data_IF_755441898448
#
_entry.id   IF_755441898448
#
_cell.length_a   1.000
_cell.length_b   1.000
_cell.length_c   1.000
_cell.angle_alpha   90.00
_cell.angle_beta   90.00
_cell.angle_gamma   90.00
#
_symmetry.space_group_name_H-M   'P 1'
#
loop_
_entity.id
_entity.type
_entity.pdbx_description
1 polymer ?
#
# COMPACT_ATOMS: atom_id res chain seq x y z
N UNK A 1 14.48 11.62 6.18
CA UNK A 1 13.21 12.47 4.91
C UNK A 1 12.52 13.01 5.34
N UNK A 2 11.87 13.57 4.82
CA UNK A 2 10.36 14.55 5.58
C UNK A 2 9.22 13.41 4.79
N UNK A 3 8.18 12.89 5.19
CA UNK A 3 7.54 12.18 4.61
C UNK A 3 5.79 13.14 4.42
N UNK A 4 5.33 12.79 3.35
CA UNK A 4 4.23 14.04 2.62
C UNK A 4 3.25 13.01 3.72
N UNK A 5 2.89 11.87 3.92
CA UNK A 5 1.65 11.12 4.53
C UNK A 5 2.48 10.17 5.56
N UNK A 6 1.97 9.66 6.45
CA UNK A 6 2.50 8.41 7.73
C UNK A 6 1.34 7.48 7.14
N UNK A 7 1.68 6.50 6.81
CA UNK A 7 0.96 4.96 7.20
C UNK A 7 1.08 3.87 7.96
N UNK A 8 -0.04 3.52 8.78
CA UNK A 8 -0.12 2.54 9.92
C UNK A 8 -0.73 0.93 8.88
N UNK A 9 -0.59 0.42 9.73
CA UNK A 9 -1.28 -0.86 9.37
C UNK A 9 -0.86 -1.58 8.09
N UNK A 10 -0.15 -0.89 7.52
CA UNK A 10 0.46 -0.70 6.40
C UNK A 10 1.19 -2.54 5.58
N UNK A 11 0.35 -2.37 4.09
CA UNK A 11 1.23 -3.48 3.26
C UNK A 11 1.96 -2.56 2.32
N UNK A 12 2.83 -3.98 1.67
CA UNK A 12 3.56 -3.19 0.47
C UNK A 12 2.94 -4.57 -0.81
N UNK A 13 2.45 -3.65 -1.54
CA UNK A 13 1.66 -5.09 -2.41
C UNK A 13 2.92 -5.63 -3.67
N UNK A 14 3.16 -6.60 -3.81
CA UNK A 14 4.01 -6.97 -4.92
C UNK A 14 2.79 -7.43 -6.15
N UNK A 15 2.79 -6.82 -7.24
CA UNK A 15 1.41 -7.60 -8.17
C UNK A 15 2.33 -8.71 -9.16
N UNK A 16 0.83 -9.39 -9.49
CA UNK A 16 1.60 -10.88 -10.38
C UNK A 16 -0.08 -10.88 -11.22
N UNK A 17 0.74 -11.16 -12.46
CA UNK A 17 -0.31 -11.47 -13.96
C UNK A 17 -0.04 -12.45 -14.35
N UNK A 18 -1.10 -13.48 -13.84
CA UNK A 18 -1.18 -15.03 -14.70
C UNK A 18 -0.17 -15.91 -13.85
N UNK A 19 0.15 -15.70 -12.73
CA UNK A 19 1.49 -16.34 -12.14
C UNK A 19 2.87 -15.34 -11.96
N UNK A 20 2.87 -14.61 -12.82
CA UNK A 20 4.27 -14.06 -13.32
C UNK A 20 4.57 -12.66 -12.87
N UNK A 21 5.28 -12.53 -12.04
CA UNK A 21 5.58 -11.19 -11.00
C UNK A 21 5.11 -9.92 -12.19
N UNK A 22 5.05 -8.98 -11.72
CA UNK A 22 4.95 -7.53 -12.49
C UNK A 22 5.71 -6.67 -11.75
N UNK A 23 6.38 -5.80 -12.26
CA UNK A 23 7.52 -4.67 -11.76
C UNK A 23 7.06 -3.33 -11.13
N UNK A 24 5.34 -3.45 -10.42
CA UNK A 24 4.81 -2.64 -10.31
C UNK A 24 4.25 -2.95 -8.89
N UNK A 25 4.64 -2.25 -7.99
CA UNK A 25 4.30 -2.01 -6.20
C UNK A 25 4.00 -1.25 -5.74
N UNK A 26 2.82 -1.23 -5.31
CA UNK A 26 2.15 0.08 -3.91
C UNK A 26 2.41 0.31 -2.76
N UNK A 27 1.87 0.76 -2.08
CA UNK A 27 1.77 1.08 -0.44
C UNK A 27 0.49 0.72 -0.53
N UNK A 28 -0.69 0.37 0.59
CA UNK A 28 -1.22 0.39 1.26
C UNK A 28 -1.73 0.96 2.57
N UNK A 29 -2.36 1.07 3.06
CA UNK A 29 -2.19 1.56 5.00
C UNK A 29 -3.43 2.49 5.14
N UNK A 30 -3.65 2.87 6.95
CA UNK A 30 -4.39 3.59 7.43
C UNK A 30 -3.62 5.19 7.42
N UNK A 31 -4.06 5.83 6.83
CA UNK A 31 -3.37 7.65 7.05
C UNK A 31 -3.27 7.84 9.00
N UNK A 32 -2.03 7.95 8.97
CA UNK A 32 -2.29 8.56 11.11
C UNK A 32 -2.46 9.55 10.37
N UNK A 33 -1.01 10.56 9.95
CA UNK A 33 -1.29 12.09 9.45
C UNK A 33 -0.75 11.98 7.66
N UNK A 34 -1.12 13.58 7.90
CA UNK A 34 -0.92 13.67 6.24
C UNK A 34 -1.03 15.54 6.32
N UNK A 35 0.09 16.03 6.91
CA UNK A 35 -0.17 17.57 6.69
C UNK A 35 -0.41 18.20 5.44
N UNK A 36 -0.38 17.97 4.08
CA UNK A 36 -1.13 18.52 3.03
C UNK A 36 -2.29 18.08 3.20
N UNK A 37 -2.65 18.23 3.85
CA UNK A 37 -4.45 18.03 3.81
C UNK A 37 -5.24 16.83 2.83
N UNK A 38 -4.22 16.16 1.93
CA UNK A 38 -4.53 15.13 0.75
C UNK A 38 -5.72 14.14 1.50
N UNK A 39 -5.19 13.57 2.80
CA UNK A 39 -5.53 12.80 2.97
C UNK A 39 -6.50 12.73 4.55
N UNK A 40 -7.66 12.54 5.05
CA UNK A 40 -7.83 12.38 6.31
C UNK A 40 -7.41 10.87 7.36
N UNK A 41 -6.61 11.74 8.69
CA UNK A 41 -6.33 10.59 9.61
C UNK A 41 -7.47 9.86 9.54
N UNK A 42 -7.21 8.61 9.91
CA UNK A 42 -8.19 7.27 10.23
C UNK A 42 -8.66 6.53 8.56
N UNK A 43 -8.49 7.27 7.68
CA UNK A 43 -9.35 7.22 6.45
C UNK A 43 -7.63 5.96 5.20
N UNK A 44 -7.56 5.35 4.31
CA UNK A 44 -6.99 4.78 3.89
C UNK A 44 -6.20 5.25 2.72
N UNK A 45 -4.98 4.60 2.40
CA UNK A 45 -4.27 5.41 1.07
C UNK A 45 -3.97 3.99 0.17
N UNK A 46 -3.83 4.05 -1.04
CA UNK A 46 -3.76 3.54 -1.71
C UNK A 46 -2.89 4.15 -2.63
N UNK A 47 -1.04 4.23 -2.50
CA UNK A 47 -0.40 4.58 -3.30
C UNK A 47 -0.06 4.49 -5.18
N UNK A 48 0.09 5.62 -5.18
CA UNK A 48 0.70 5.23 -6.64
C UNK A 48 1.82 4.22 -6.79
N UNK A 49 2.42 3.62 -7.86
CA UNK A 49 3.35 3.12 -7.87
C UNK A 49 4.54 3.44 -7.12
N UNK A 50 5.29 2.68 -6.29
CA UNK A 50 6.25 2.83 -5.56
C UNK A 50 7.32 2.74 -6.84
N UNK A 51 8.45 3.52 -6.54
CA UNK A 51 9.65 3.98 -7.23
C UNK A 51 10.72 3.55 -6.91
N UNK A 52 10.35 3.70 -5.37
CA UNK A 52 11.99 3.35 -4.83
C UNK A 52 11.64 3.20 -3.66
N UNK A 53 12.22 2.14 -2.33
CA UNK A 53 12.24 2.29 -1.49
C UNK A 53 13.43 2.37 -0.49
N UNK A 54 13.20 2.67 0.69
CA UNK A 54 14.52 3.62 1.58
C UNK A 54 13.94 3.53 3.22
N UNK A 55 15.34 2.46 3.60
CA UNK A 55 15.06 2.32 5.17
C UNK A 55 15.89 3.39 5.63
N UNK A 56 15.80 4.32 6.57
CA UNK A 56 16.27 5.45 7.19
C UNK A 56 15.77 5.12 8.92
N UNK A 57 16.98 4.76 9.28
CA UNK A 57 16.80 4.68 10.93
C UNK A 57 16.21 3.84 11.25
N UNK A 58 15.76 2.50 10.24
CA UNK A 58 14.54 1.57 11.14
C UNK A 58 13.26 1.78 10.48
N UNK A 59 12.96 2.66 9.73
CA UNK A 59 11.83 3.36 9.62
C UNK A 59 11.52 2.83 7.83
N UNK A 60 10.81 2.01 7.57
CA UNK A 60 10.31 2.37 6.34
C UNK A 60 10.12 3.24 5.38
N UNK A 61 10.22 3.68 4.07
CA UNK A 61 9.55 5.00 3.42
C UNK A 61 9.53 4.25 1.36
N UNK A 62 8.07 4.49 1.66
CA UNK A 62 7.87 4.56 -0.18
C UNK A 62 8.01 5.48 -0.65
N UNK A 63 8.66 5.27 -1.76
CA UNK A 63 9.08 7.05 -2.54
C UNK A 63 8.35 6.78 -3.81
N UNK A 64 7.02 7.54 -4.44
CA UNK A 64 6.40 7.51 -5.34
C UNK A 64 6.69 9.29 -6.01
N UNK A 65 6.53 9.28 -7.10
CA UNK A 65 6.69 10.65 -8.28
C UNK A 65 6.55 11.71 -6.84
N UNK A 66 5.53 12.20 -6.64
CA UNK A 66 5.54 13.23 -5.68
C UNK A 66 5.43 13.21 -4.00
N UNK A 67 5.53 12.26 -3.61
CA UNK A 67 4.87 11.62 -2.30
C UNK A 67 6.13 10.81 -1.77
N UNK A 68 6.16 10.85 -0.23
CA UNK A 68 6.87 10.15 0.46
C UNK A 68 5.97 9.78 1.18
N UNK A 69 5.87 8.68 1.49
CA UNK A 69 4.98 8.15 2.35
C UNK A 69 5.99 7.34 3.69
N UNK A 70 5.91 7.54 5.16
CA UNK A 70 6.29 6.59 5.87
C UNK A 70 5.61 5.68 6.10
N UNK A 71 6.07 4.48 6.22
CA UNK A 71 5.22 2.83 6.90
C UNK A 71 5.81 2.99 8.64
N UNK A 72 5.10 3.82 8.90
CA UNK A 72 5.05 3.57 10.60
C UNK A 72 4.72 1.64 11.20
N UNK A 73 5.49 2.01 11.68
CA UNK A 73 4.99 0.24 12.73
C UNK A 73 5.35 -1.09 11.87
N UNK A 74 4.60 -1.67 12.54
CA UNK A 74 4.69 -3.34 11.67
C UNK A 74 3.84 -2.81 10.55
N UNK A 75 4.14 -3.94 9.32
CA UNK A 75 3.67 -3.95 8.20
C UNK A 75 4.03 -5.33 7.38
N UNK A 76 3.19 -5.67 6.10
CA UNK A 76 3.48 -6.59 5.43
C UNK A 76 3.65 -6.21 4.02
N UNK A 77 5.00 -7.17 3.74
CA UNK A 77 4.81 -7.19 2.32
C UNK A 77 3.62 -8.86 1.89
N UNK A 78 3.05 -8.54 0.63
CA UNK A 78 2.42 -9.69 -0.10
C UNK A 78 2.18 -9.47 -1.71
N UNK A 79 1.69 -10.55 -1.89
CA UNK A 79 1.46 -11.20 -3.73
C UNK A 79 0.05 -10.34 -3.69
N UNK A 80 -0.21 -10.06 -4.77
CA UNK A 80 -1.55 -10.21 -4.84
C UNK A 80 -2.28 -9.99 -6.71
N UNK A 81 -2.78 -10.65 -7.34
CA UNK A 81 -3.16 -10.34 -8.67
C UNK A 81 -3.59 -9.15 -9.13
N UNK A 82 -3.13 -8.76 -10.43
CA UNK A 82 -3.04 -6.98 -10.76
C UNK A 82 -4.53 -6.68 -10.65
N UNK A 83 -5.30 -7.57 -10.65
CA UNK A 83 -7.12 -7.14 -10.89
C UNK A 83 -7.54 -6.40 -9.46
N UNK A 84 -6.63 -6.75 -8.44
CA UNK A 84 -7.03 -6.29 -7.37
C UNK A 84 -6.67 -5.04 -6.91
N UNK A 85 -5.85 -4.07 -7.74
CA UNK A 85 -5.52 -2.40 -7.64
C UNK A 85 -6.98 -1.43 -7.85
N UNK A 86 -7.95 -2.03 -8.41
CA UNK A 86 -9.12 -1.45 -8.12
C UNK A 86 -9.78 -1.37 -6.85
N UNK A 87 -10.00 -2.74 -6.36
CA UNK A 87 -10.39 -2.79 -5.07
C UNK A 87 -9.86 -1.95 -3.85
N UNK A 88 -8.25 -2.18 -4.13
CA UNK A 88 -7.08 -1.38 -3.25
C UNK A 88 -7.52 -0.19 -3.45
N UNK A 89 -7.79 0.22 -4.66
CA UNK A 89 -7.97 1.88 -4.54
C UNK A 89 -9.43 2.47 -4.24
N UNK A 90 -10.40 1.57 -4.43
CA UNK A 90 -11.55 1.72 -3.82
C UNK A 90 -11.60 1.60 -2.31
N UNK A 91 -10.80 1.25 -1.67
CA UNK A 91 -10.12 1.31 -0.13
C UNK A 91 -10.49 -0.34 0.88
N UNK A 92 -10.82 -1.47 -0.08
CA UNK A 92 -10.51 -2.75 0.42
C UNK A 92 -9.42 -2.95 1.13
N UNK A 93 -9.00 -3.04 2.05
CA UNK A 93 -7.76 -3.70 2.69
C UNK A 93 -7.20 -5.13 2.23
N UNK A 94 -5.65 -5.29 2.30
CA UNK A 94 -5.66 -6.78 1.54
C UNK A 94 -6.76 -7.54 2.33
N UNK A 95 -6.52 -8.36 3.63
CA UNK A 95 -7.30 -9.27 4.03
C UNK A 95 -8.84 -9.15 3.27
N UNK A 96 -9.52 -8.13 3.09
CA UNK A 96 -10.77 -7.94 2.85
C UNK A 96 -10.74 -8.66 1.33
N UNK A 97 -10.13 -8.26 0.76
CA UNK A 97 -9.87 -8.45 -0.92
C UNK A 97 -9.84 -10.46 -0.71
N UNK A 98 -9.13 -10.64 -0.30
CA UNK A 98 -8.01 -12.17 0.08
C UNK A 98 -9.69 -13.67 0.43
N UNK A 99 -10.30 -12.74 1.43
CA UNK A 99 -11.28 -13.31 1.58
C UNK A 99 -12.32 -13.65 0.89
N UNK A 100 -12.84 -12.03 0.06
CA UNK A 100 -13.71 -12.54 -0.81
C UNK A 100 -13.50 -13.40 -2.26
N UNK A 101 -12.32 -13.52 -2.55
CA UNK A 101 -11.62 -14.71 -3.59
C UNK A 101 -11.89 -15.98 -3.28
N UNK A 102 -11.93 -16.29 -1.75
CA UNK A 102 -11.72 -17.63 -1.00
C UNK A 102 -13.09 -17.72 -1.42
N UNK A 103 -14.01 -17.29 -1.05
CA UNK A 103 -15.76 -17.78 -1.08
C UNK A 103 -15.98 -18.02 -2.82
N UNK A 104 -15.82 -17.29 -3.94
CA UNK A 104 -15.69 -17.63 -5.08
C UNK A 104 -15.09 -19.22 -5.96
N UNK A 105 -15.26 -19.88 -5.23
CA UNK A 105 -14.16 -20.99 -4.93
C UNK A 105 -15.09 -22.41 -5.04
N UNK A 106 -16.44 -22.05 -4.14
CA UNK A 106 -17.44 -22.91 -3.67
C UNK A 106 -18.40 -23.27 -5.07
#
# INVERSE_FOLDING_TARGET
MQPTTILSDWYIIDFERDGAPEEVQVAWGIVKEDPSGRWSPGNYSCTSPIQREVTEEGVLYAITGNSIYQLDGPGKRITMPTKTILALRGGYAPPEIMASQSMQKD
#
